data_IF_471342804761
#
_entry.id   IF_471342804761
#
_cell.length_a   1.000
_cell.length_b   1.000
_cell.length_c   1.000
_cell.angle_alpha   90.00
_cell.angle_beta   90.00
_cell.angle_gamma   90.00
#
_symmetry.space_group_name_H-M   'P 1'
#
loop_
_entity.id
_entity.type
_entity.pdbx_description
1 polymer ?
#
# COMPACT_ATOMS: atom_id res chain seq x y z
N UNK A 1 11.64 8.80 59.55
CA UNK A 1 11.99 9.57 58.21
C UNK A 1 12.52 8.57 57.63
N UNK A 2 11.58 8.17 56.54
CA UNK A 2 11.61 7.33 54.73
C UNK A 2 10.48 7.47 54.40
N UNK A 3 10.43 8.33 53.71
CA UNK A 3 9.09 8.91 52.63
C UNK A 3 9.65 7.50 51.25
N UNK A 4 9.13 7.01 51.12
CA UNK A 4 8.78 6.13 49.66
C UNK A 4 7.81 6.56 48.92
N UNK A 5 8.06 7.34 47.87
CA UNK A 5 7.02 7.92 46.75
C UNK A 5 6.97 7.00 45.78
N UNK A 6 6.37 6.24 45.63
CA UNK A 6 5.98 5.30 44.16
C UNK A 6 5.62 5.73 43.02
N UNK A 7 5.98 6.53 42.66
CA UNK A 7 5.20 7.16 41.02
C UNK A 7 4.71 5.90 40.40
N UNK A 8 3.70 5.86 39.97
CA UNK A 8 2.75 4.92 39.17
C UNK A 8 3.05 5.26 37.69
N UNK A 9 3.31 5.22 37.06
CA UNK A 9 3.23 5.46 35.56
C UNK A 9 1.97 4.66 34.83
N UNK A 10 1.21 5.61 34.57
CA UNK A 10 0.03 6.00 33.82
C UNK A 10 -0.06 5.65 32.66
N UNK A 11 0.51 4.24 31.56
CA UNK A 11 0.78 4.33 30.15
C UNK A 11 -0.39 4.43 29.74
N UNK A 12 -0.96 5.67 29.47
CA UNK A 12 -2.25 5.95 28.27
C UNK A 12 -1.89 4.73 27.03
N UNK A 13 -2.48 3.64 27.07
CA UNK A 13 -2.71 3.01 25.66
C UNK A 13 -3.03 3.84 24.79
N UNK A 14 -2.34 4.81 23.98
CA UNK A 14 -3.50 5.32 22.51
C UNK A 14 -3.85 4.14 21.59
N UNK A 15 -5.17 3.58 21.84
CA UNK A 15 -5.68 3.07 20.85
C UNK A 15 -5.19 3.35 19.21
N UNK A 16 -4.45 2.63 18.61
CA UNK A 16 -4.20 3.02 17.31
C UNK A 16 -5.82 3.30 16.72
N UNK A 17 -6.49 4.23 16.31
CA UNK A 17 -7.72 4.36 15.96
C UNK A 17 -7.32 3.82 14.43
N UNK A 18 -7.78 2.67 13.93
CA UNK A 18 -8.33 2.30 12.49
C UNK A 18 -8.68 2.94 11.87
N UNK A 19 -8.33 3.19 10.83
CA UNK A 19 -9.40 4.38 9.79
C UNK A 19 -10.34 3.25 9.44
N UNK A 20 -11.59 3.67 9.80
CA UNK A 20 -13.03 3.85 9.45
C UNK A 20 -13.66 3.86 7.61
N UNK A 21 -12.40 3.20 6.58
CA UNK A 21 -12.24 3.32 5.37
C UNK A 21 -11.35 4.60 4.57
N UNK A 22 -11.58 4.89 3.30
CA UNK A 22 -10.46 5.93 2.74
C UNK A 22 -10.78 6.93 3.39
N UNK A 23 -9.64 7.64 3.13
CA UNK A 23 -9.93 9.19 3.24
C UNK A 23 -10.30 9.73 1.79
N UNK A 24 -10.97 10.82 2.09
CA UNK A 24 -10.82 11.75 0.61
C UNK A 24 -9.95 11.34 0.37
N UNK A 25 -10.11 11.51 -1.53
CA UNK A 25 -9.15 11.44 -2.41
C UNK A 25 -7.82 12.30 -2.37
N UNK A 26 -7.91 13.77 -2.21
CA UNK A 26 -6.73 14.62 -2.18
C UNK A 26 -5.94 14.44 -0.98
N UNK A 27 -6.77 13.82 0.34
CA UNK A 27 -5.96 13.46 1.59
C UNK A 27 -5.50 11.71 1.41
N UNK A 28 -6.59 11.14 0.80
CA UNK A 28 -5.15 9.67 0.68
C UNK A 28 -4.22 9.75 -0.06
N UNK A 29 -4.56 10.68 -1.05
CA UNK A 29 -3.20 10.47 -2.06
C UNK A 29 -2.12 11.13 -1.17
N UNK A 30 -2.26 12.31 -0.54
CA UNK A 30 -1.35 13.10 0.62
C UNK A 30 -0.47 11.96 1.46
N UNK A 31 -1.86 11.19 2.22
CA UNK A 31 -0.92 10.69 2.92
C UNK A 31 -0.13 9.58 2.88
N UNK A 32 -0.32 8.90 1.58
CA UNK A 32 0.29 7.29 0.76
C UNK A 32 1.54 8.10 0.35
N UNK A 33 1.29 9.34 -0.29
CA UNK A 33 3.04 10.34 -1.22
C UNK A 33 3.46 10.22 -0.18
N UNK A 34 3.09 10.90 1.42
CA UNK A 34 3.86 11.15 2.47
C UNK A 34 4.67 9.75 2.69
N UNK A 35 3.71 9.04 2.70
CA UNK A 35 4.48 7.18 3.95
C UNK A 35 5.07 6.43 2.84
N UNK A 36 4.93 6.86 1.47
CA UNK A 36 5.94 6.04 0.78
C UNK A 36 7.38 7.20 0.00
N UNK A 37 7.19 8.49 0.46
CA UNK A 37 8.65 9.91 -0.14
C UNK A 37 8.03 9.50 -1.31
N UNK A 38 7.14 9.42 -2.42
CA UNK A 38 6.89 9.21 -3.29
C UNK A 38 5.91 10.94 -4.37
N UNK A 39 6.05 11.39 -5.27
CA UNK A 39 5.84 12.60 -5.19
C UNK A 39 4.68 12.28 -6.74
N UNK A 40 3.89 11.45 -6.81
CA UNK A 40 3.11 11.31 -7.51
C UNK A 40 2.22 12.79 -8.24
N UNK A 41 1.74 11.81 -9.34
CA UNK A 41 0.79 12.80 -10.15
C UNK A 41 -0.82 12.18 -10.51
N UNK A 42 -1.94 13.65 -10.30
CA UNK A 42 -2.81 13.44 -10.83
C UNK A 42 -3.03 13.65 -12.14
N UNK A 43 -3.56 12.29 -12.82
CA UNK A 43 -4.19 12.72 -14.03
C UNK A 43 -5.43 12.58 -14.09
N UNK A 44 -6.12 13.95 -15.02
CA UNK A 44 -7.34 14.18 -14.81
C UNK A 44 -7.70 13.62 -16.47
N UNK A 45 -8.87 13.13 -16.78
CA UNK A 45 -9.49 12.59 -17.81
C UNK A 45 -10.42 13.17 -17.88
N UNK A 46 -11.43 13.67 -19.00
CA UNK A 46 -12.79 14.46 -19.03
C UNK A 46 -13.43 13.17 -19.27
N UNK A 47 -14.62 13.07 -18.79
CA UNK A 47 -15.44 11.72 -17.99
C UNK A 47 -14.84 10.93 -17.56
N UNK A 48 -13.96 10.66 -17.10
CA UNK A 48 -13.27 9.60 -16.14
C UNK A 48 -12.85 10.39 -14.70
N UNK A 49 -13.06 9.40 -13.54
CA UNK A 49 -12.90 9.71 -12.24
C UNK A 49 -10.93 10.35 -12.58
N UNK A 50 -10.60 11.02 -11.26
CA UNK A 50 -9.30 11.40 -11.08
C UNK A 50 -8.53 10.03 -10.98
N UNK A 51 -7.34 9.86 -11.26
CA UNK A 51 -6.15 8.54 -10.91
C UNK A 51 -4.87 9.67 -10.33
N UNK A 52 -4.46 9.44 -8.91
CA UNK A 52 -3.44 9.55 -8.27
C UNK A 52 -2.03 8.31 -9.05
N UNK A 53 -1.00 8.93 -9.61
CA UNK A 53 -0.25 7.65 -9.32
C UNK A 53 1.49 8.18 -9.78
N UNK A 54 2.11 7.34 -8.93
CA UNK A 54 3.74 7.43 -8.23
C UNK A 54 4.38 6.08 -8.69
N UNK A 55 5.19 6.95 -9.29
CA UNK A 55 6.28 5.33 -9.45
C UNK A 55 7.56 5.83 -8.65
N UNK A 56 8.15 4.65 -8.19
CA UNK A 56 9.26 5.23 -6.70
C UNK A 56 10.62 5.45 -7.27
N UNK A 57 10.77 6.56 -6.73
CA UNK A 57 11.73 7.11 -7.44
C UNK A 57 13.38 6.38 -7.71
N UNK A 58 13.83 6.48 -8.35
CA UNK A 58 15.08 5.42 -9.05
C UNK A 58 14.79 3.97 -9.03
N UNK A 59 13.38 3.82 -9.36
CA UNK A 59 12.83 2.32 -10.07
C UNK A 59 11.91 2.62 -10.81
N UNK A 60 12.07 1.80 -11.71
CA UNK A 60 11.39 1.81 -13.06
C UNK A 60 10.22 0.90 -13.19
N UNK A 61 10.01 0.23 -11.53
CA UNK A 61 9.30 -1.07 -11.95
C UNK A 61 8.00 -0.94 -11.08
N UNK A 62 7.78 -0.45 -9.88
CA UNK A 62 7.35 -0.46 -8.68
C UNK A 62 6.23 1.17 -9.00
N UNK A 63 4.87 0.62 -8.54
CA UNK A 63 4.41 1.57 -8.91
C UNK A 63 3.00 1.95 -7.94
N UNK A 64 2.63 2.97 -7.36
CA UNK A 64 1.54 2.98 -6.68
C UNK A 64 0.47 4.14 -7.09
N UNK A 65 -0.67 3.15 -7.04
CA UNK A 65 -2.28 4.21 -7.66
C UNK A 65 -3.64 4.38 -6.53
N UNK A 66 -3.90 5.28 -6.76
CA UNK A 66 -5.31 5.74 -6.06
C UNK A 66 -6.04 6.31 -7.11
N UNK A 67 -7.60 5.22 -7.31
CA UNK A 67 -8.45 5.49 -8.23
C UNK A 67 -9.75 6.40 -7.71
N UNK A 68 -10.20 7.13 -7.60
CA UNK A 68 -11.60 7.75 -7.65
C UNK A 68 -12.01 6.60 -8.08
N UNK A 69 -13.55 6.92 -7.51
CA UNK A 69 -14.94 6.14 -8.16
C UNK A 69 -15.56 7.66 -8.90
N UNK A 70 -15.72 8.23 -8.02
CA UNK A 70 -16.21 9.82 -8.52
C UNK A 70 -15.63 10.53 -7.69
N UNK A 71 -16.09 11.75 -7.86
CA UNK A 71 -15.14 12.90 -7.10
C UNK A 71 -15.23 12.87 -5.73
N UNK A 72 -13.90 13.17 -5.08
CA UNK A 72 -13.57 12.81 -3.64
C UNK A 72 -13.70 11.52 -3.41
N UNK A 73 -14.41 10.32 -3.57
CA UNK A 73 -14.80 9.22 -3.06
C UNK A 73 -13.39 8.01 -3.74
N UNK A 74 -12.65 7.68 -3.13
CA UNK A 74 -11.55 6.61 -3.31
C UNK A 74 -12.34 5.38 -3.67
N UNK A 75 -12.05 4.97 -4.85
CA UNK A 75 -12.00 3.07 -5.45
C UNK A 75 -11.85 2.22 -4.78
N UNK A 76 -10.33 2.31 -5.14
CA UNK A 76 -9.29 1.25 -4.78
C UNK A 76 -7.89 2.00 -4.41
N UNK A 77 -7.07 1.12 -3.96
CA UNK A 77 -5.64 1.64 -3.73
C UNK A 77 -4.71 0.59 -4.25
N UNK A 78 -3.57 0.46 -5.30
CA UNK A 78 -3.40 -0.47 -5.92
C UNK A 78 -1.33 -0.15 -6.37
N UNK A 79 -1.18 -1.08 -5.50
CA UNK A 79 0.16 -0.98 -5.53
C UNK A 79 0.75 -2.25 -6.61
N UNK A 80 2.04 -2.24 -7.39
CA UNK A 80 2.16 -2.96 -8.59
C UNK A 80 3.82 -2.78 -8.86
N UNK A 81 4.14 -4.27 -8.68
CA UNK A 81 5.33 -4.27 -9.03
C UNK A 81 6.00 -5.18 -9.94
N UNK A 82 6.47 -4.67 -11.48
CA UNK A 82 6.92 -5.75 -12.78
C UNK A 82 7.65 -6.06 -12.13
N UNK A 83 7.88 -7.31 -11.84
CA UNK A 83 9.46 -8.49 -11.17
C UNK A 83 9.98 -9.15 -12.76
N UNK A 84 10.76 -8.06 -12.77
CA UNK A 84 11.83 -8.64 -13.59
C UNK A 84 12.33 -10.23 -13.74
N UNK A 85 11.79 -11.37 -14.28
CA UNK A 85 12.35 -12.27 -14.23
C UNK A 85 13.66 -12.85 -15.10
N UNK A 86 13.69 -11.75 -16.20
CA UNK A 86 15.24 -11.89 -16.70
C UNK A 86 15.79 -10.24 -17.13
N UNK A 87 16.83 -10.58 -17.17
CA UNK A 87 17.58 -9.22 -17.21
C UNK A 87 17.63 -8.87 -18.67
N UNK A 88 16.93 -7.78 -19.34
CA UNK A 88 17.09 -7.04 -20.38
C UNK A 88 18.03 -5.84 -20.35
N UNK A 89 19.01 -5.93 -19.64
CA UNK A 89 19.81 -4.12 -19.64
C UNK A 89 19.18 -3.82 -18.44
N UNK A 90 18.36 -3.97 -17.35
CA UNK A 90 17.85 -3.41 -15.88
C UNK A 90 18.50 -4.49 -14.63
N UNK A 91 18.55 -5.47 -15.30
CA UNK A 91 18.70 -6.59 -13.72
C UNK A 91 17.62 -7.76 -13.38
N UNK A 92 17.69 -8.77 -12.52
CA UNK A 92 16.36 -9.35 -12.86
C UNK A 92 15.94 -8.98 -11.14
N UNK A 93 14.96 -8.97 -10.79
CA UNK A 93 13.65 -8.92 -9.45
C UNK A 93 13.94 -7.51 -9.39
N UNK A 94 14.50 -6.78 -9.94
CA UNK A 94 14.81 -5.42 -10.13
C UNK A 94 13.81 -4.61 -8.83
N UNK A 95 14.24 -3.85 -7.80
CA UNK A 95 13.61 -2.68 -7.05
C UNK A 95 12.79 -3.57 -6.04
N UNK A 96 13.25 -5.13 -5.90
CA UNK A 96 12.48 -5.85 -4.96
C UNK A 96 12.49 -5.39 -3.44
N UNK A 97 12.95 -4.47 -3.45
CA UNK A 97 13.39 -3.63 -1.65
C UNK A 97 11.96 -2.93 -2.01
N UNK A 98 12.43 -2.19 -2.41
CA UNK A 98 11.40 -0.93 -2.80
C UNK A 98 9.86 -1.41 -3.01
N UNK A 99 9.99 -2.48 -3.41
CA UNK A 99 8.41 -3.27 -4.05
C UNK A 99 8.12 -3.34 -2.45
N UNK A 100 8.78 -4.26 -1.99
CA UNK A 100 8.25 -4.77 -0.40
C UNK A 100 8.36 -4.12 0.52
N UNK A 101 8.96 -2.59 0.63
CA UNK A 101 9.02 -1.70 1.50
C UNK A 101 7.42 -0.89 1.36
N UNK A 102 7.00 -0.82 0.07
CA UNK A 102 5.51 -0.08 0.11
C UNK A 102 4.48 -1.23 0.23
N UNK A 103 4.78 -2.40 0.01
CA UNK A 103 3.73 -3.59 0.29
C UNK A 103 3.43 -3.40 1.88
N UNK A 104 5.01 -3.12 2.67
CA UNK A 104 4.50 -3.22 3.94
C UNK A 104 3.85 -1.55 4.60
N UNK A 105 4.40 -0.51 4.14
CA UNK A 105 3.56 0.56 4.00
C UNK A 105 1.78 0.71 3.78
N UNK A 106 1.26 -0.08 2.51
CA UNK A 106 0.24 -0.26 2.35
C UNK A 106 -0.28 -1.15 3.35
N UNK A 107 0.31 -2.35 3.78
CA UNK A 107 -0.77 -3.36 4.83
C UNK A 107 -0.88 -2.65 6.00
N UNK A 108 0.26 -1.97 6.47
CA UNK A 108 0.36 -1.26 8.08
C UNK A 108 -1.07 -0.11 8.17
N UNK A 109 -1.48 0.53 6.69
CA UNK A 109 -2.40 1.26 6.76
C UNK A 109 -3.84 0.72 6.30
N UNK A 110 -4.12 -0.53 5.92
CA UNK A 110 -5.07 -0.93 5.56
C UNK A 110 -5.59 -1.92 5.89
N UNK A 111 -4.70 -3.09 6.59
CA UNK A 111 -4.60 -4.37 7.32
C UNK A 111 -3.43 -4.26 8.05
N UNK A 112 -3.06 -3.53 9.41
CA UNK A 112 -2.29 -3.08 10.53
C UNK A 112 -1.96 -4.87 11.19
N UNK A 113 -2.90 -5.25 11.45
CA UNK A 113 -2.75 -6.75 12.22
C UNK A 113 -2.36 -7.91 11.40
N UNK A 114 -2.45 -7.45 9.61
CA UNK A 114 -2.04 -8.68 8.92
C UNK A 114 -0.56 -8.27 7.84
N UNK A 115 0.10 -7.55 8.06
CA UNK A 115 0.86 -6.87 7.94
C UNK A 115 2.24 -8.08 7.06
N UNK A 116 2.08 -8.97 8.27
CA UNK A 116 2.87 -10.39 7.83
C UNK A 116 2.57 -10.83 6.45
N UNK A 117 0.93 -11.46 6.77
CA UNK A 117 0.16 -12.04 6.05
C UNK A 117 0.26 -11.03 4.97
N UNK A 118 0.17 -10.11 4.01
CA UNK A 118 0.02 -9.57 2.83
C UNK A 118 1.74 -9.22 2.42
N UNK A 119 2.76 -9.39 3.05
CA UNK A 119 4.09 -9.26 2.49
C UNK A 119 4.65 -10.70 2.29
N UNK A 120 3.75 -11.57 2.74
CA UNK A 120 4.17 -12.92 2.62
C UNK A 120 3.47 -13.60 1.43
N UNK A 121 2.06 -12.84 1.45
CA UNK A 121 1.59 -12.85 -0.41
C UNK A 121 2.35 -12.03 -1.17
N UNK A 122 2.48 -10.65 -1.32
CA UNK A 122 3.28 -10.27 -1.90
C UNK A 122 4.32 -11.15 -2.92
N UNK A 123 5.27 -11.59 -1.78
CA UNK A 123 6.38 -11.86 -2.30
C UNK A 123 6.14 -13.42 -2.79
N UNK A 124 4.71 -14.27 -2.28
CA UNK A 124 4.64 -15.62 -3.22
C UNK A 124 3.90 -15.30 -4.74
N UNK A 125 3.57 -16.59 -5.17
CA UNK A 125 3.38 -16.58 -6.59
C UNK A 125 1.75 -16.96 -6.82
N UNK A 126 1.15 -16.85 -5.50
CA UNK A 126 -0.56 -17.43 -5.50
C UNK A 126 -1.36 -16.03 -5.03
N UNK A 127 -2.32 -15.90 -6.03
CA UNK A 127 -3.39 -15.30 -5.78
C UNK A 127 -3.96 -15.44 -4.29
N UNK A 128 -4.25 -14.36 -3.54
CA UNK A 128 -4.61 -14.00 -2.04
C UNK A 128 -5.53 -13.23 -2.20
N UNK A 129 -6.75 -13.56 -1.11
CA UNK A 129 -7.36 -12.77 -0.94
C UNK A 129 -7.11 -12.53 1.20
N UNK A 130 -7.06 -11.35 1.28
CA UNK A 130 -6.81 -11.20 2.90
C UNK A 130 -7.74 -9.61 3.47
N UNK A 131 -8.61 -10.67 4.56
CA UNK A 131 -9.57 -9.82 5.04
C UNK A 131 -8.84 -8.67 6.26
N UNK A 132 -9.53 -7.20 6.77
CA UNK A 132 -8.99 -6.59 7.96
C UNK A 132 -10.35 -6.22 8.08
N UNK A 133 -10.75 -5.25 9.02
CA UNK A 133 -11.94 -5.03 9.40
C UNK A 133 -12.65 -4.55 8.55
N UNK A 134 -12.10 -3.19 7.74
CA UNK A 134 -12.38 -2.34 7.16
C UNK A 134 -12.51 -2.54 5.61
N UNK A 135 -10.99 -3.13 5.18
CA UNK A 135 -10.86 -3.35 3.99
C UNK A 135 -10.62 -5.02 3.56
N UNK A 136 -10.86 -5.09 2.07
CA UNK A 136 -10.35 -6.12 1.68
C UNK A 136 -8.90 -5.74 0.81
N UNK A 137 -8.00 -6.84 0.90
CA UNK A 137 -6.55 -6.33 0.29
C UNK A 137 -6.57 -8.19 -0.98
N UNK A 138 -6.97 -8.07 -1.61
CA UNK A 138 -6.44 -8.69 -2.89
C UNK A 138 -5.14 -8.63 -4.04
N UNK A 139 -4.40 -9.76 -3.35
CA UNK A 139 -3.05 -9.99 -4.38
C UNK A 139 -3.45 -10.85 -5.42
N UNK A 140 -2.65 -10.43 -6.61
CA UNK A 140 -2.84 -10.76 -7.94
C UNK A 140 -1.44 -11.37 -8.23
N UNK A 141 -1.01 -12.18 -8.62
CA UNK A 141 0.19 -12.81 -9.43
C UNK A 141 -0.10 -13.27 -10.79
N UNK A 142 0.38 -12.62 -11.62
CA UNK A 142 0.44 -12.69 -13.27
C UNK A 142 1.91 -13.47 -14.11
N UNK A 143 2.30 -14.74 -13.99
CA UNK A 143 3.90 -15.11 -14.64
C UNK A 143 3.48 -14.78 -16.10
N UNK A 144 4.66 -13.73 -16.70
CA UNK A 144 4.66 -13.47 -17.81
C UNK A 144 6.18 -13.94 -18.41
N UNK A 145 6.68 -14.24 -19.44
CA UNK A 145 7.47 -14.84 -20.22
C UNK A 145 9.32 -13.67 -20.04
N UNK A 146 8.75 -12.97 -19.63
CA UNK A 146 9.88 -12.09 -19.15
C UNK A 146 9.44 -10.98 -17.80
N UNK A 147 8.47 -10.34 -17.49
CA UNK A 147 8.08 -10.01 -16.15
C UNK A 147 6.88 -10.63 -15.97
N UNK A 148 7.27 -10.78 -14.13
CA UNK A 148 6.20 -11.39 -13.46
C UNK A 148 5.07 -10.15 -12.62
N UNK A 149 3.90 -9.95 -12.84
CA UNK A 149 3.17 -8.72 -12.02
C UNK A 149 2.45 -9.27 -10.99
N UNK A 150 3.33 -8.40 -9.94
CA UNK A 150 2.66 -8.44 -8.73
C UNK A 150 1.86 -7.33 -8.27
N UNK A 151 0.40 -7.50 -7.90
CA UNK A 151 -0.80 -6.51 -7.74
C UNK A 151 -1.22 -6.66 -6.21
N UNK A 152 -1.13 -5.90 -5.86
CA UNK A 152 -1.55 -5.09 -4.27
C UNK A 152 -3.25 -4.23 -4.77
N UNK A 153 -4.37 -5.16 -4.41
CA UNK A 153 -5.64 -4.21 -4.67
C UNK A 153 -6.20 -3.92 -3.18
N UNK A 154 -6.51 -2.54 -2.51
CA UNK A 154 -7.30 -2.19 -1.64
C UNK A 154 -8.61 -1.57 -2.08
N UNK A 155 -9.11 -2.44 -1.36
CA UNK A 155 -10.98 -1.62 -1.66
C UNK A 155 -11.21 -1.94 -0.34
N UNK A 156 -12.54 -0.74 0.01
CA UNK A 156 -13.19 -0.83 1.26
C UNK A 156 -14.11 -2.67 1.26
N UNK A 157 -14.65 -2.38 2.62
CA UNK A 157 -16.02 -3.57 2.84
C UNK A 157 -16.99 -3.49 2.03
N UNK A 158 -17.97 -3.58 1.27
CA UNK A 158 -19.35 -2.86 1.37
C UNK A 158 -20.32 -3.41 2.44
#
# INVERSE_FOLDING_TARGET
MNLFLTIAAYIIAGGVAFADGFLVFPQETKSLSGAVKCNGKVTRTDGMPDLWGCIAPGAEVVKLFVNEAKPGRVDNVKLMWNDWTKDIGYGVHTDRAIAETWAVVVAKRYAPSQVTEVLDAFRGERNTLIESSSFRISYKYSKGPAIDERLLIVTEKQ
#
